data_IF_954923139722
#
_entry.id   IF_954923139722
#
_cell.length_a   1.000
_cell.length_b   1.000
_cell.length_c   1.000
_cell.angle_alpha   90.00
_cell.angle_beta   90.00
_cell.angle_gamma   90.00
#
_symmetry.space_group_name_H-M   'P 1'
#
loop_
_entity.id
_entity.type
_entity.pdbx_description
1 polymer ?
#
# COMPACT_ATOMS: atom_id res chain seq x y z
N UNK A 1 32.93 67.34 3.52
CA UNK A 1 31.45 67.41 3.74
C UNK A 1 31.20 65.98 3.11
N UNK A 2 31.17 64.88 4.18
CA UNK A 2 30.97 63.80 3.84
C UNK A 2 29.69 63.09 3.30
N UNK A 3 29.74 62.61 2.20
CA UNK A 3 29.00 61.41 0.87
C UNK A 3 29.68 60.65 1.50
N UNK A 4 30.53 60.20 1.42
CA UNK A 4 30.76 58.85 1.53
C UNK A 4 30.84 57.88 2.66
N UNK A 5 30.18 58.62 4.09
CA UNK A 5 29.85 57.44 4.95
C UNK A 5 28.72 57.39 5.07
N UNK A 6 27.61 57.03 4.07
CA UNK A 6 26.33 56.95 4.18
C UNK A 6 25.99 55.90 3.56
N UNK A 7 26.77 55.14 2.47
CA UNK A 7 26.72 53.60 2.23
C UNK A 7 27.29 52.74 2.69
N UNK A 8 28.13 52.72 3.32
CA UNK A 8 28.57 51.99 4.50
C UNK A 8 27.67 51.42 5.71
N UNK A 9 26.67 51.88 5.99
CA UNK A 9 25.61 51.52 6.86
C UNK A 9 24.71 50.58 5.81
N UNK A 10 24.29 51.13 4.75
CA UNK A 10 23.06 50.48 4.02
C UNK A 10 23.55 48.84 3.78
N UNK A 11 24.65 48.59 3.12
CA UNK A 11 25.40 47.70 2.52
C UNK A 11 25.66 46.87 4.26
N UNK A 12 25.43 46.88 5.13
CA UNK A 12 25.22 46.28 6.87
C UNK A 12 23.96 45.68 6.69
N UNK A 13 23.60 46.52 6.93
CA UNK A 13 21.66 46.83 6.93
C UNK A 13 21.26 45.10 6.08
N UNK A 14 21.75 45.41 4.56
CA UNK A 14 21.46 44.40 3.63
C UNK A 14 21.49 42.73 3.73
N UNK A 15 22.86 43.33 4.06
CA UNK A 15 23.77 41.61 4.50
C UNK A 15 22.63 41.26 5.75
N UNK A 16 22.84 41.79 6.57
CA UNK A 16 21.81 41.21 7.69
C UNK A 16 20.62 40.99 7.42
N UNK A 17 19.66 42.03 6.75
CA UNK A 17 18.41 41.07 5.70
C UNK A 17 18.57 39.95 5.66
N UNK A 18 19.58 39.60 4.43
CA UNK A 18 19.65 38.74 4.08
C UNK A 18 19.91 37.54 4.41
N UNK A 19 21.08 37.72 5.34
CA UNK A 19 20.91 36.50 6.61
C UNK A 19 20.02 36.29 7.28
N UNK A 20 19.05 37.06 7.54
CA UNK A 20 17.86 36.66 8.33
C UNK A 20 17.01 35.71 7.56
N UNK A 21 16.92 36.80 6.18
CA UNK A 21 15.93 35.81 5.45
C UNK A 21 16.25 34.02 5.00
N UNK A 22 17.51 34.27 4.97
CA UNK A 22 17.87 32.86 5.22
C UNK A 22 18.28 32.04 5.77
N UNK A 23 17.95 32.40 7.14
CA UNK A 23 18.23 31.78 8.42
C UNK A 23 16.59 31.18 8.39
N UNK A 24 15.51 32.07 8.13
CA UNK A 24 14.12 31.44 8.14
C UNK A 24 13.61 30.82 7.01
N UNK A 25 14.19 30.77 5.61
CA UNK A 25 13.91 29.71 5.16
C UNK A 25 14.47 28.54 5.04
N UNK A 26 15.81 27.95 6.24
CA UNK A 26 16.93 27.15 6.84
C UNK A 26 16.26 26.31 7.26
N UNK A 27 15.25 27.37 8.33
CA UNK A 27 14.69 26.58 9.20
C UNK A 27 13.47 26.29 8.47
N UNK A 28 12.77 26.97 7.87
CA UNK A 28 11.09 26.33 7.85
C UNK A 28 11.61 25.08 7.10
N UNK A 29 12.23 25.19 5.69
CA UNK A 29 12.63 23.94 4.97
C UNK A 29 13.39 22.73 6.27
N UNK A 30 13.94 23.13 6.86
CA UNK A 30 13.95 22.01 8.14
C UNK A 30 13.04 21.31 8.80
N UNK A 31 12.24 22.51 8.87
CA UNK A 31 10.78 21.97 9.92
C UNK A 31 9.80 20.97 8.66
N UNK A 32 9.65 21.55 7.33
CA UNK A 32 9.20 20.83 6.54
C UNK A 32 10.01 19.75 6.00
N UNK A 33 10.99 19.17 6.24
CA UNK A 33 11.69 18.09 5.85
C UNK A 33 11.46 16.70 6.57
N UNK A 34 11.62 17.65 8.18
CA UNK A 34 11.13 17.22 9.64
C UNK A 34 9.83 16.18 9.41
N UNK A 35 8.77 17.29 9.00
CA UNK A 35 7.35 16.57 9.11
C UNK A 35 7.00 15.68 7.59
N UNK A 36 7.81 15.91 6.73
CA UNK A 36 7.67 15.17 5.58
C UNK A 36 8.30 13.83 6.18
N UNK A 37 9.64 13.62 6.51
CA UNK A 37 10.17 12.62 6.98
C UNK A 37 9.55 11.86 8.13
N UNK A 38 8.49 12.22 9.03
CA UNK A 38 7.72 11.76 9.99
C UNK A 38 6.29 10.96 9.63
N UNK A 39 5.79 12.24 8.20
CA UNK A 39 5.19 11.21 7.61
C UNK A 39 5.09 10.64 6.03
N UNK A 40 6.45 10.08 5.73
CA UNK A 40 6.57 9.49 4.69
C UNK A 40 7.35 8.34 5.29
N UNK A 41 8.75 8.81 5.81
CA UNK A 41 9.30 7.57 6.11
C UNK A 41 8.50 6.14 6.79
N UNK A 42 7.61 6.40 7.11
CA UNK A 42 6.57 5.02 8.01
C UNK A 42 5.93 4.74 6.76
N UNK A 43 5.39 5.50 5.77
CA UNK A 43 4.89 4.68 4.43
C UNK A 43 6.12 4.18 3.76
N UNK A 44 6.97 4.93 3.46
CA UNK A 44 7.83 4.21 2.55
C UNK A 44 8.70 3.43 2.90
N UNK A 45 8.87 2.95 4.49
CA UNK A 45 9.93 2.33 4.84
C UNK A 45 8.33 1.17 5.36
N UNK A 46 7.56 1.23 5.26
CA UNK A 46 6.89 -0.08 5.10
C UNK A 46 6.77 -0.81 3.72
N UNK A 47 6.49 0.37 2.78
CA UNK A 47 6.82 0.09 1.29
C UNK A 47 8.30 -0.69 0.93
N UNK A 48 8.99 -0.02 1.25
CA UNK A 48 10.60 -0.46 0.94
C UNK A 48 10.57 -1.70 2.12
N UNK A 49 10.03 -1.89 3.09
CA UNK A 49 10.47 -2.69 4.29
C UNK A 49 9.46 -4.06 3.89
N UNK A 50 8.45 -3.83 2.84
CA UNK A 50 8.41 -5.06 2.11
C UNK A 50 8.74 -5.37 0.57
N UNK A 51 10.00 -4.74 0.45
CA UNK A 51 10.28 -5.12 -0.75
C UNK A 51 12.22 -5.05 -0.30
N UNK A 52 12.23 -4.97 0.63
CA UNK A 52 13.36 -5.41 1.44
C UNK A 52 13.09 -6.25 2.56
N UNK A 53 12.09 -6.88 2.63
CA UNK A 53 11.86 -8.20 2.78
C UNK A 53 12.30 -9.24 1.87
N UNK A 54 11.90 -8.93 0.83
CA UNK A 54 12.20 -9.85 -0.27
C UNK A 54 13.53 -9.55 -1.25
N UNK A 55 14.70 -8.25 -0.99
CA UNK A 55 15.84 -8.33 -1.34
C UNK A 55 16.80 -8.86 0.47
N UNK A 56 15.97 -8.59 1.16
CA UNK A 56 16.63 -9.07 2.33
C UNK A 56 16.51 -10.36 2.01
N UNK A 57 15.80 -11.02 1.93
CA UNK A 57 15.75 -12.58 1.63
C UNK A 57 16.70 -13.08 0.34
N UNK A 58 16.95 -12.72 -0.31
CA UNK A 58 18.19 -12.51 -1.29
C UNK A 58 19.19 -12.05 -0.51
N UNK A 59 19.34 -11.34 0.29
CA UNK A 59 20.98 -10.85 1.13
C UNK A 59 20.96 -11.64 2.35
N UNK A 60 19.83 -12.00 2.76
CA UNK A 60 20.27 -12.51 4.11
C UNK A 60 20.66 -13.64 4.44
N UNK A 61 21.03 -14.58 3.37
CA UNK A 61 21.98 -15.69 3.73
C UNK A 61 23.66 -14.64 4.38
N UNK A 62 23.63 -13.71 4.51
CA UNK A 62 24.94 -12.59 4.70
C UNK A 62 24.86 -12.37 6.54
N UNK A 63 22.86 -12.26 6.84
CA UNK A 63 22.76 -11.45 7.82
C UNK A 63 23.01 -12.49 8.93
N UNK A 64 22.47 -13.52 8.55
CA UNK A 64 21.75 -14.85 9.23
C UNK A 64 22.85 -16.12 9.29
N UNK A 65 24.11 -15.78 8.61
CA UNK A 65 25.51 -16.34 8.46
C UNK A 65 26.53 -16.63 9.74
N UNK A 66 25.56 -15.35 10.81
CA UNK A 66 26.62 -15.96 12.55
C UNK A 66 28.02 -15.18 11.84
N UNK A 67 28.36 -14.31 11.43
CA UNK A 67 29.42 -13.86 10.72
C UNK A 67 29.68 -12.75 12.19
N UNK A 68 30.29 -13.66 13.09
CA UNK A 68 30.88 -12.51 14.50
C UNK A 68 32.21 -11.96 13.56
N UNK A 69 31.60 -10.64 12.68
CA UNK A 69 32.25 -9.75 12.33
C UNK A 69 33.20 -8.95 13.25
N UNK A 70 34.20 -9.22 13.28
CA UNK A 70 35.46 -8.81 14.11
C UNK A 70 34.61 -7.39 14.56
N UNK A 71 35.44 -6.87 15.58
CA UNK A 71 35.22 -5.46 16.12
C UNK A 71 35.80 -4.55 14.78
N UNK A 72 36.63 -5.01 14.34
CA UNK A 72 37.94 -4.31 12.85
C UNK A 72 36.79 -4.42 11.73
N UNK A 73 36.18 -5.36 11.40
CA UNK A 73 35.56 -5.49 10.17
C UNK A 73 33.74 -4.41 10.44
N UNK A 74 33.19 -4.68 11.49
CA UNK A 74 32.15 -3.87 11.85
C UNK A 74 32.52 -1.96 11.82
N UNK A 75 33.76 -1.90 12.22
CA UNK A 75 34.00 -0.53 11.72
C UNK A 75 34.14 -0.42 10.73
N UNK A 76 34.87 -1.27 9.73
CA UNK A 76 35.13 -1.13 8.15
C UNK A 76 33.87 -1.04 7.24
N UNK A 77 32.78 -1.59 8.20
CA UNK A 77 31.51 -1.34 7.42
C UNK A 77 30.84 0.02 7.47
N UNK A 78 31.28 0.71 8.85
CA UNK A 78 30.55 1.80 9.14
C UNK A 78 31.13 2.90 8.62
N UNK A 79 32.51 2.61 8.06
CA UNK A 79 33.25 3.80 7.29
C UNK A 79 32.57 3.80 5.96
N UNK A 80 32.96 2.80 5.36
CA UNK A 80 32.32 2.29 3.72
C UNK A 80 30.67 3.44 3.91
N UNK A 81 29.96 2.78 4.42
CA UNK A 81 28.78 3.37 4.69
C UNK A 81 28.91 4.89 5.25
N UNK A 82 29.60 5.44 5.62
CA UNK A 82 29.40 6.63 5.75
C UNK A 82 30.09 7.45 4.60
N UNK A 83 31.46 6.48 4.01
CA UNK A 83 31.79 7.29 2.64
C UNK A 83 30.87 7.27 1.47
N UNK A 84 29.87 6.13 1.54
CA UNK A 84 28.68 6.17 0.34
C UNK A 84 27.56 7.42 0.48
N UNK A 85 27.83 7.38 1.78
CA UNK A 85 26.58 8.64 2.44
C UNK A 85 27.37 9.88 2.28
N UNK A 86 28.21 10.55 2.19
CA UNK A 86 28.97 11.43 2.05
C UNK A 86 29.11 11.52 0.77
N UNK A 87 28.88 10.37 -0.16
CA UNK A 87 29.18 10.63 -2.03
C UNK A 87 28.10 11.12 -2.54
N UNK A 88 26.60 10.57 -1.61
CA UNK A 88 25.40 10.69 -2.09
C UNK A 88 25.11 12.34 -2.00
N UNK A 89 25.72 12.68 -0.17
CA UNK A 89 25.12 14.30 -0.18
C UNK A 89 26.16 15.27 -0.93
N UNK A 90 26.77 14.91 -1.38
CA UNK A 90 27.81 15.58 -2.44
C UNK A 90 27.32 15.61 -3.97
N UNK A 91 26.79 14.51 -4.34
CA UNK A 91 26.25 14.44 -5.65
C UNK A 91 24.74 15.52 -5.73
N UNK A 92 24.10 15.38 -4.48
CA UNK A 92 22.57 15.85 -3.84
C UNK A 92 23.00 17.23 -4.28
N UNK A 93 24.32 18.01 -3.80
CA UNK A 93 24.78 19.46 -3.61
C UNK A 93 25.14 19.92 -4.59
N UNK A 94 26.28 19.22 -4.90
CA UNK A 94 26.76 19.56 -6.23
C UNK A 94 26.02 19.24 -7.95
N UNK A 95 25.11 18.31 -7.54
CA UNK A 95 24.62 18.14 -8.79
C UNK A 95 22.71 18.01 -9.12
N UNK A 96 22.49 18.08 -8.01
CA UNK A 96 20.50 17.76 -7.83
C UNK A 96 20.41 19.57 -7.98
N UNK A 97 20.69 20.22 -6.95
CA UNK A 97 20.48 21.47 -6.63
C UNK A 97 21.11 22.53 -7.79
N UNK A 98 21.88 22.69 -8.44
CA UNK A 98 22.34 23.49 -9.65
C UNK A 98 21.95 22.97 -10.63
N UNK A 99 21.23 21.84 -11.19
CA UNK A 99 19.94 21.60 -11.75
C UNK A 99 18.84 21.96 -11.84
N UNK A 100 18.66 21.38 -10.28
CA UNK A 100 16.96 22.16 -10.21
C UNK A 100 16.76 23.84 -9.80
N UNK A 101 18.01 24.56 -9.48
CA UNK A 101 18.32 26.02 -9.84
C UNK A 101 17.94 26.42 -11.07
N UNK A 102 18.68 25.60 -12.18
CA UNK A 102 18.68 26.02 -13.52
C UNK A 102 16.84 25.57 -14.36
N UNK A 103 16.96 25.02 -13.83
CA UNK A 103 15.30 24.43 -14.43
C UNK A 103 14.24 25.65 -13.89
N UNK A 104 14.29 26.01 -12.67
CA UNK A 104 13.51 26.74 -12.00
C UNK A 104 13.73 28.26 -12.51
N UNK A 105 15.23 28.41 -12.92
CA UNK A 105 15.35 29.82 -13.81
C UNK A 105 15.02 29.87 -15.32
N UNK A 106 14.75 28.81 -15.90
CA UNK A 106 14.36 28.91 -17.64
C UNK A 106 12.51 28.42 -17.27
N UNK A 107 12.17 27.88 -16.16
CA UNK A 107 10.66 28.14 -16.40
C UNK A 107 10.31 29.19 -15.99
N UNK A 108 10.77 30.41 -14.76
CA UNK A 108 10.05 31.41 -14.60
C UNK A 108 10.74 32.60 -15.82
N UNK A 109 11.61 32.28 -16.61
CA UNK A 109 12.22 32.94 -17.80
C UNK A 109 10.58 33.21 -18.83
N UNK A 110 10.19 31.45 -19.15
CA UNK A 110 9.63 31.39 -19.68
C UNK A 110 7.56 32.00 -18.91
N UNK A 111 7.75 31.78 -17.99
CA UNK A 111 6.46 32.45 -17.49
C UNK A 111 6.39 34.02 -17.67
N UNK A 112 7.45 34.31 -17.51
CA UNK A 112 8.01 36.47 -17.04
C UNK A 112 7.54 36.50 -18.89
N UNK A 113 8.18 35.70 -19.91
CA UNK A 113 7.68 35.69 -20.98
C UNK A 113 6.53 35.30 -21.59
N UNK A 114 5.74 34.71 -21.19
CA UNK A 114 4.40 34.50 -21.39
C UNK A 114 3.82 35.63 -20.85
N UNK A 115 3.68 35.63 -19.63
CA UNK A 115 3.31 36.97 -18.69
C UNK A 115 3.09 38.66 -19.51
N UNK A 116 4.12 38.88 -20.25
CA UNK A 116 4.80 40.32 -20.72
C UNK A 116 4.42 39.72 -22.06
N UNK A 117 4.36 39.07 -23.41
CA UNK A 117 3.87 39.16 -24.22
C UNK A 117 2.67 39.62 -24.56
N UNK A 118 2.95 41.02 -25.50
CA UNK A 118 1.63 41.64 -25.55
C UNK A 118 0.60 40.61 -26.17
N UNK A 119 -0.35 40.75 -25.34
CA UNK A 119 -1.97 39.91 -25.70
C UNK A 119 -1.86 41.07 -27.46
N UNK A 120 -1.38 40.03 -28.37
CA UNK A 120 -2.04 40.32 -29.65
C UNK A 120 -3.24 40.15 -30.03
N UNK A 121 -3.74 41.76 -29.51
CA UNK A 121 -5.36 42.07 -29.97
C UNK A 121 -5.40 41.40 -31.04
N UNK A 122 -6.28 40.10 -31.12
CA UNK A 122 -6.52 39.27 -32.56
C UNK A 122 -7.42 40.44 -33.31
N UNK A 123 -6.92 41.30 -34.47
CA UNK A 123 -7.20 42.43 -34.81
C UNK A 123 -8.42 42.06 -35.87
N UNK A 124 -9.37 41.99 -35.53
CA UNK A 124 -10.58 40.87 -35.42
C UNK A 124 -10.39 41.40 -37.67
N UNK A 125 -10.06 39.99 -38.08
CA UNK A 125 -10.01 40.06 -39.46
C UNK A 125 -11.64 40.19 -40.11
N UNK A 126 -11.76 41.35 -40.02
CA UNK A 126 -13.28 42.12 -40.95
C UNK A 126 -13.04 41.27 -42.36
N UNK A 127 -13.65 39.99 -42.22
CA UNK A 127 -13.89 39.56 -43.07
C UNK A 127 -14.93 40.34 -44.69
N UNK A 128 -13.60 40.72 -45.53
CA UNK A 128 -13.88 41.49 -46.64
C UNK A 128 -14.47 40.27 -47.25
N UNK A 129 -16.08 40.36 -47.61
CA UNK A 129 -16.39 39.16 -48.53
C UNK A 129 -15.96 39.96 -49.79
N UNK A 130 -15.51 39.37 -50.56
CA UNK A 130 -15.54 39.04 -52.04
C UNK A 130 -15.35 38.12 -52.87
N UNK A 131 -15.93 37.53 -54.20
CA UNK A 131 -16.60 36.35 -54.56
C UNK A 131 -15.57 35.59 -55.22
N UNK A 132 -15.80 34.17 -55.38
CA UNK A 132 -15.54 32.92 -55.56
C UNK A 132 -14.69 32.83 -57.27
N UNK A 133 -13.55 32.52 -57.19
CA UNK A 133 -12.48 32.18 -58.06
C UNK A 133 -12.16 30.91 -57.91
N UNK A 134 -12.26 29.86 -58.78
CA UNK A 134 -11.89 28.24 -59.08
C UNK A 134 -10.78 28.54 -59.44
N UNK A 135 -10.08 27.11 -59.30
CA UNK A 135 -8.73 26.30 -59.59
C UNK A 135 -7.44 26.38 -58.96
N UNK A 136 -6.34 25.90 -58.68
CA UNK A 136 -6.38 24.21 -59.46
C UNK A 136 -5.51 23.67 -58.17
N UNK A 137 -5.42 22.56 -58.32
CA UNK A 137 -4.85 21.17 -57.47
C UNK A 137 -3.50 21.28 -57.52
N UNK A 138 -2.77 20.92 -55.80
CA UNK A 138 -1.81 20.07 -55.92
C UNK A 138 -0.80 20.69 -54.89
N UNK A 139 -0.82 19.58 -53.85
CA UNK A 139 0.95 19.01 -53.35
C UNK A 139 0.59 18.05 -52.22
N UNK A 140 1.12 16.72 -52.64
CA UNK A 140 1.57 15.64 -51.68
C UNK A 140 1.43 16.03 -50.55
N UNK A 141 0.47 15.01 -50.12
CA UNK A 141 0.11 14.81 -48.55
C UNK A 141 1.27 13.59 -47.92
N UNK A 142 2.30 14.35 -47.31
CA UNK A 142 3.43 13.65 -46.97
C UNK A 142 3.10 12.66 -45.44
N UNK A 143 2.55 11.81 -45.79
CA UNK A 143 2.31 10.89 -44.50
C UNK A 143 3.86 10.83 -43.27
N UNK A 144 3.38 11.89 -42.37
CA UNK A 144 4.09 11.65 -41.32
C UNK A 144 3.69 10.30 -40.30
N UNK A 145 4.96 9.64 -40.37
CA UNK A 145 4.85 8.39 -39.07
C UNK A 145 4.24 8.80 -37.50
N UNK A 146 4.29 9.68 -37.32
CA UNK A 146 3.72 10.42 -35.63
C UNK A 146 2.47 11.14 -35.68
N UNK A 147 1.72 10.77 -36.75
CA UNK A 147 0.43 11.47 -36.68
C UNK A 147 -0.63 10.59 -36.14
N UNK A 148 -0.35 8.92 -36.30
CA UNK A 148 -1.13 7.83 -36.19
C UNK A 148 -1.60 8.23 -34.64
N UNK A 149 -1.13 8.37 -33.66
CA UNK A 149 -2.29 8.68 -32.19
C UNK A 149 -2.74 9.83 -31.81
N UNK A 150 -2.89 11.01 -32.64
CA UNK A 150 -3.69 11.79 -32.22
C UNK A 150 -4.82 11.68 -32.61
N UNK A 151 -5.27 10.99 -33.83
CA UNK A 151 -6.66 10.66 -34.23
C UNK A 151 -8.13 9.97 -33.98
N UNK A 152 -7.05 9.36 -32.21
CA UNK A 152 -8.43 8.76 -31.75
C UNK A 152 -8.98 10.05 -30.40
N UNK A 153 -8.42 11.02 -30.01
CA UNK A 153 -8.97 12.31 -29.59
C UNK A 153 -10.32 13.10 -30.27
N UNK A 154 -11.51 12.57 -29.86
CA UNK A 154 -12.44 13.89 -30.91
C UNK A 154 -12.19 15.20 -30.49
N UNK A 155 -11.64 15.89 -31.07
CA UNK A 155 -11.11 17.26 -30.77
C UNK A 155 -12.66 17.95 -30.38
N UNK A 156 -12.91 19.17 -29.64
CA UNK A 156 -13.40 19.75 -28.77
C UNK A 156 -14.55 18.80 -27.77
N UNK A 157 -14.23 17.84 -27.08
CA UNK A 157 -14.73 17.25 -25.71
C UNK A 157 -13.52 17.40 -25.11
N UNK A 158 -13.81 17.98 -23.90
CA UNK A 158 -12.69 18.05 -22.85
C UNK A 158 -13.42 16.38 -22.10
N UNK A 159 -12.70 15.51 -21.89
CA UNK A 159 -12.97 14.58 -21.48
C UNK A 159 -12.81 14.37 -19.88
N UNK A 160 -13.89 15.29 -19.11
CA UNK A 160 -13.93 15.64 -17.72
C UNK A 160 -13.57 14.14 -17.37
N UNK A 161 -12.59 14.68 -15.89
CA UNK A 161 -11.82 13.34 -14.90
C UNK A 161 -13.43 12.67 -14.66
N UNK A 162 -13.97 13.33 -14.43
CA UNK A 162 -15.11 12.39 -13.44
C UNK A 162 -15.91 11.77 -14.99
N UNK A 163 -15.29 11.84 -16.46
CA UNK A 163 -16.31 10.37 -16.92
C UNK A 163 -15.49 9.01 -17.12
N UNK A 164 -13.61 9.31 -16.51
CA UNK A 164 -12.85 8.68 -16.78
C UNK A 164 -13.19 7.74 -15.27
N UNK A 165 -13.64 8.23 -13.88
CA UNK A 165 -13.93 7.38 -12.95
C UNK A 165 -14.79 6.88 -12.92
N UNK A 166 -16.19 8.07 -13.82
CA UNK A 166 -17.71 6.90 -13.74
C UNK A 166 -17.65 5.76 -14.87
N UNK A 167 -16.59 5.64 -16.34
CA UNK A 167 -16.40 4.69 -16.64
C UNK A 167 -15.63 3.54 -15.95
N UNK A 168 -14.87 3.31 -15.11
CA UNK A 168 -14.23 2.11 -13.90
C UNK A 168 -15.26 2.16 -12.71
N UNK A 169 -15.77 2.92 -12.65
CA UNK A 169 -17.22 2.32 -11.49
C UNK A 169 -18.26 1.45 -11.90
N UNK A 170 -18.60 1.53 -12.95
CA UNK A 170 -19.87 0.40 -13.16
C UNK A 170 -19.59 -0.85 -13.18
N UNK A 171 -18.34 -1.71 -13.13
CA UNK A 171 -18.19 -2.88 -13.23
C UNK A 171 -18.55 -3.30 -11.75
N UNK A 172 -19.32 -3.21 -10.77
CA UNK A 172 -19.57 -4.34 -10.33
C UNK A 172 -21.17 -4.03 -9.42
N UNK A 173 -22.12 -4.09 -10.48
CA UNK A 173 -23.53 -4.50 -9.75
C UNK A 173 -23.70 -6.18 -9.53
N UNK A 174 -23.70 -6.08 -7.72
CA UNK A 174 -24.01 -7.39 -7.11
C UNK A 174 -25.55 -7.40 -7.65
N UNK A 175 -25.64 -8.84 -7.74
CA UNK A 175 -26.80 -9.10 -8.04
C UNK A 175 -27.59 -10.05 -6.25
N UNK A 176 -28.42 -9.01 -6.29
CA UNK A 176 -29.33 -9.24 -4.75
C UNK A 176 -29.90 -10.39 -5.43
N UNK A 177 -29.97 -11.35 -4.96
CA UNK A 177 -30.86 -12.43 -4.11
C UNK A 177 -31.32 -12.14 -2.93
N UNK A 178 -33.10 -11.31 -3.41
CA UNK A 178 -34.19 -11.24 -2.40
C UNK A 178 -34.48 -13.31 -2.32
N UNK A 179 -34.48 -13.62 -0.68
CA UNK A 179 -35.37 -14.36 -0.72
C UNK A 179 -36.24 -14.32 0.70
N UNK A 180 -37.01 -13.55 0.68
CA UNK A 180 -37.39 -13.52 1.99
C UNK A 180 -38.66 -14.98 2.18
N UNK A 181 -38.61 -15.05 2.77
CA UNK A 181 -39.96 -16.10 3.59
C UNK A 181 -39.35 -16.30 5.15
N UNK A 182 -39.73 -15.45 5.69
CA UNK A 182 -41.02 -15.28 7.37
C UNK A 182 -42.07 -16.15 7.38
N UNK A 183 -42.03 -16.86 8.10
CA UNK A 183 -43.34 -17.86 8.68
C UNK A 183 -43.02 -18.14 9.81
N UNK A 184 -43.46 -17.32 11.05
CA UNK A 184 -43.74 -17.64 12.28
C UNK A 184 -44.84 -18.46 12.54
N UNK A 185 -45.06 -19.56 13.07
CA UNK A 185 -45.51 -20.30 13.53
C UNK A 185 -45.43 -20.45 14.68
N UNK A 186 -46.46 -20.69 16.09
CA UNK A 186 -46.06 -20.63 17.57
C UNK A 186 -46.88 -21.46 17.70
N UNK A 187 -46.19 -22.82 18.19
CA UNK A 187 -46.90 -23.48 18.75
C UNK A 187 -46.01 -24.45 19.57
N UNK A 188 -46.47 -24.66 20.84
CA UNK A 188 -46.44 -25.61 22.37
C UNK A 188 -45.45 -27.25 22.22
N UNK A 189 -44.78 -27.01 22.64
CA UNK A 189 -44.19 -28.08 22.98
C UNK A 189 -44.29 -29.52 23.16
N UNK A 190 -45.31 -30.31 22.35
CA UNK A 190 -44.87 -31.58 22.67
C UNK A 190 -44.14 -32.60 22.60
N UNK A 191 -43.69 -33.23 23.80
CA UNK A 191 -42.53 -33.77 24.38
C UNK A 191 -42.98 -35.40 23.66
N UNK A 192 -42.67 -35.08 22.48
CA UNK A 192 -42.39 -36.00 21.62
C UNK A 192 -40.90 -36.83 22.43
N UNK A 193 -40.80 -38.42 22.64
CA UNK A 193 -39.44 -39.25 23.20
C UNK A 193 -39.41 -39.66 21.68
N UNK A 194 -38.16 -38.88 21.06
CA UNK A 194 -37.96 -38.84 19.46
C UNK A 194 -36.42 -39.95 19.79
N UNK A 195 -36.14 -40.78 19.78
CA UNK A 195 -35.14 -41.63 19.49
C UNK A 195 -33.86 -40.87 18.94
N UNK A 196 -32.56 -41.23 19.64
CA UNK A 196 -31.25 -40.26 19.07
C UNK A 196 -31.10 -40.46 17.41
N UNK A 197 -31.68 -39.57 16.62
CA UNK A 197 -31.21 -39.12 15.41
C UNK A 197 -29.94 -39.25 15.19
N UNK A 198 -28.84 -40.75 15.09
CA UNK A 198 -28.08 -40.45 14.54
C UNK A 198 -27.47 -39.68 13.18
N UNK A 199 -27.51 -38.49 13.50
CA UNK A 199 -27.15 -37.41 12.38
C UNK A 199 -25.51 -37.85 11.64
N UNK A 200 -25.66 -38.56 10.81
CA UNK A 200 -24.64 -39.31 9.87
C UNK A 200 -24.55 -37.91 8.54
N UNK A 201 -23.64 -36.72 9.52
CA UNK A 201 -23.24 -35.55 8.80
C UNK A 201 -22.25 -35.55 8.15
N UNK A 202 -22.04 -36.62 6.54
CA UNK A 202 -20.72 -37.01 6.25
C UNK A 202 -21.05 -36.06 4.56
N UNK A 203 -21.89 -35.09 4.43
CA UNK A 203 -21.77 -34.10 2.90
C UNK A 203 -21.10 -33.17 3.23
N UNK A 204 -20.85 -32.65 4.34
CA UNK A 204 -20.24 -31.24 3.93
C UNK A 204 -18.90 -30.44 4.19
N UNK A 205 -18.04 -32.04 3.97
CA UNK A 205 -16.31 -31.89 4.71
C UNK A 205 -15.99 -31.84 3.71
N UNK A 206 -15.69 -31.16 2.43
CA UNK A 206 -14.67 -30.50 1.62
C UNK A 206 -14.41 -29.36 1.49
N UNK A 207 -15.25 -28.79 1.85
CA UNK A 207 -14.97 -27.53 2.35
C UNK A 207 -14.03 -27.13 3.28
N UNK A 208 -14.17 -27.45 4.11
CA UNK A 208 -13.23 -27.62 5.28
C UNK A 208 -12.03 -28.05 5.40
N UNK A 209 -11.58 -28.83 4.43
CA UNK A 209 -10.64 -29.83 4.17
C UNK A 209 -8.87 -28.71 4.67
N UNK A 210 -9.24 -27.55 3.87
CA UNK A 210 -8.20 -26.85 4.04
C UNK A 210 -7.95 -26.49 4.98
N UNK A 211 -9.22 -25.35 5.55
CA UNK A 211 -9.07 -24.96 7.30
C UNK A 211 -8.29 -25.67 8.20
N UNK A 212 -8.76 -27.18 7.97
CA UNK A 212 -8.34 -28.35 8.78
C UNK A 212 -7.16 -27.93 8.66
N UNK A 213 -6.20 -28.78 7.46
CA UNK A 213 -4.79 -28.89 7.30
C UNK A 213 -4.31 -27.55 7.67
N UNK A 214 -4.71 -26.78 7.59
CA UNK A 214 -3.94 -24.72 7.92
C UNK A 214 -4.28 -25.03 9.45
N UNK A 215 -4.76 -25.37 10.28
CA UNK A 215 -5.35 -25.87 11.71
C UNK A 215 -3.87 -25.90 12.29
N UNK A 216 -3.93 -27.26 11.69
CA UNK A 216 -3.07 -28.55 12.48
C UNK A 216 -1.19 -27.94 11.94
N UNK A 217 -1.43 -27.25 10.91
CA UNK A 217 0.02 -26.44 10.76
C UNK A 217 0.04 -25.63 11.65
N UNK A 218 -1.08 -24.67 11.88
CA UNK A 218 -0.92 -23.75 12.89
C UNK A 218 -0.52 -23.97 14.66
N UNK A 219 -1.01 -25.39 14.64
CA UNK A 219 -0.96 -25.63 16.10
C UNK A 219 0.58 -26.29 16.54
N UNK A 220 1.08 -26.93 15.58
CA UNK A 220 2.04 -27.54 15.53
C UNK A 220 3.17 -26.52 15.65
N UNK A 221 3.08 -25.03 15.65
CA UNK A 221 3.78 -24.22 15.22
C UNK A 221 4.86 -24.48 14.05
N UNK A 222 4.49 -24.80 12.91
CA UNK A 222 5.56 -24.75 12.14
C UNK A 222 4.91 -23.66 10.94
N UNK A 223 5.99 -22.98 11.09
CA UNK A 223 5.76 -21.83 10.23
C UNK A 223 6.36 -21.41 9.14
N UNK A 224 6.98 -22.43 8.50
CA UNK A 224 7.17 -22.75 7.04
C UNK A 224 5.93 -23.03 6.79
N UNK A 225 5.06 -24.51 7.04
CA UNK A 225 3.89 -24.83 6.58
C UNK A 225 3.15 -23.90 6.36
N UNK A 226 2.69 -23.22 7.50
CA UNK A 226 2.03 -22.45 7.82
C UNK A 226 1.79 -21.16 6.49
N UNK A 227 3.14 -20.93 6.36
CA UNK A 227 3.16 -19.87 5.29
C UNK A 227 2.68 -19.87 4.05
N UNK A 228 3.85 -21.46 3.82
CA UNK A 228 3.32 -21.98 2.17
C UNK A 228 1.98 -22.35 2.15
N UNK A 229 0.93 -22.95 3.03
CA UNK A 229 -0.37 -23.03 2.59
C UNK A 229 -1.09 -21.60 3.12
N UNK A 230 -0.76 -20.28 3.14
CA UNK A 230 -1.15 -19.14 3.61
C UNK A 230 -1.01 -18.41 1.81
N UNK A 231 0.13 -18.54 1.48
CA UNK A 231 0.48 -18.24 0.11
C UNK A 231 0.09 -18.87 -1.07
N UNK A 232 -0.65 -20.11 -0.82
CA UNK A 232 -1.10 -20.98 -1.75
C UNK A 232 -2.62 -20.73 -1.95
N UNK A 233 -3.24 -20.58 -0.40
CA UNK A 233 -4.31 -19.93 -0.59
C UNK A 233 -4.66 -18.36 -0.97
N UNK A 234 -3.86 -17.39 -1.38
CA UNK A 234 -3.81 -16.04 -2.30
C UNK A 234 -3.61 -16.31 -2.90
N UNK A 235 -2.81 -17.76 -3.96
CA UNK A 235 -2.50 -17.71 -5.55
C UNK A 235 -4.01 -18.76 -5.57
N UNK A 236 -5.08 -19.06 -4.65
CA UNK A 236 -5.81 -19.95 -5.34
C UNK A 236 -7.08 -19.23 -5.66
N UNK A 237 -6.98 -17.77 -5.70
CA UNK A 237 -8.15 -16.80 -5.37
C UNK A 237 -9.31 -17.14 -4.69
N UNK A 238 -9.22 -17.76 -3.22
CA UNK A 238 -9.73 -17.58 -2.26
C UNK A 238 -9.70 -16.64 -1.61
N UNK A 239 -11.15 -16.27 -0.57
CA UNK A 239 -11.23 -15.12 0.07
C UNK A 239 -10.48 -15.60 1.27
N UNK A 240 -9.28 -15.23 1.73
CA UNK A 240 -8.62 -15.68 2.76
C UNK A 240 -9.30 -15.26 4.61
N UNK A 241 -9.99 -14.39 4.27
CA UNK A 241 -11.31 -14.25 5.44
C UNK A 241 -12.10 -15.11 5.58
N UNK A 242 -12.74 -16.33 4.86
CA UNK A 242 -13.58 -17.33 5.35
C UNK A 242 -12.12 -18.30 5.46
N UNK A 243 -11.05 -18.96 5.06
CA UNK A 243 -9.94 -19.48 5.90
C UNK A 243 -9.95 -19.27 7.21
N UNK A 244 -9.75 -17.92 7.70
CA UNK A 244 -9.26 -17.61 8.54
C UNK A 244 -10.52 -17.70 9.97
N UNK A 245 -11.71 -17.07 9.09
CA UNK A 245 -12.52 -17.48 10.02
C UNK A 245 -12.97 -19.29 10.28
N UNK A 246 -13.09 -20.08 9.56
CA UNK A 246 -12.76 -21.39 9.65
C UNK A 246 -12.11 -21.75 10.60
N UNK A 247 -10.58 -21.64 10.29
CA UNK A 247 -9.89 -21.24 11.52
C UNK A 247 -9.81 -21.29 12.75
N UNK A 248 -10.62 -20.00 13.20
CA UNK A 248 -10.84 -19.14 14.25
C UNK A 248 -12.20 -20.30 15.03
N UNK A 249 -13.15 -20.94 14.00
CA UNK A 249 -14.17 -21.25 14.52
C UNK A 249 -13.91 -23.07 14.79
N UNK A 250 -13.05 -23.39 14.54
CA UNK A 250 -12.16 -24.85 14.46
C UNK A 250 -11.28 -24.40 15.68
N UNK A 251 -10.67 -23.62 16.32
CA UNK A 251 -10.23 -23.32 17.22
C UNK A 251 -10.96 -23.27 18.39
N UNK A 252 -11.76 -22.62 18.22
CA UNK A 252 -13.21 -22.07 19.46
C UNK A 252 -13.79 -23.25 19.82
N UNK A 253 -13.84 -23.98 18.79
CA UNK A 253 -14.82 -25.20 19.36
C UNK A 253 -14.30 -25.92 19.77
N UNK A 254 -12.80 -25.98 19.57
CA UNK A 254 -12.05 -27.15 20.50
C UNK A 254 -11.92 -26.85 21.65
N UNK A 255 -11.61 -25.05 21.88
CA UNK A 255 -11.85 -25.08 23.18
C UNK A 255 -12.82 -24.71 24.26
N UNK A 256 -14.21 -25.01 23.29
CA UNK A 256 -15.57 -24.91 24.14
C UNK A 256 -15.73 -26.49 24.56
N UNK A 257 -15.30 -27.28 23.46
CA UNK A 257 -14.96 -28.69 24.22
C UNK A 257 -14.41 -29.09 25.26
N UNK A 258 -12.92 -28.77 25.82
CA UNK A 258 -12.54 -28.67 26.68
C UNK A 258 -13.41 -28.43 28.29
N UNK A 259 -13.98 -26.76 28.00
CA UNK A 259 -14.62 -26.43 29.00
C UNK A 259 -16.15 -27.18 29.42
N UNK A 260 -16.91 -27.46 28.44
CA UNK A 260 -18.18 -27.98 28.70
C UNK A 260 -18.54 -29.25 27.83
N UNK A 261 -17.41 -30.25 27.46
CA UNK A 261 -17.27 -31.32 26.86
C UNK A 261 -18.32 -31.50 25.52
N UNK A 262 -18.28 -30.27 25.02
CA UNK A 262 -19.19 -30.39 23.56
C UNK A 262 -18.11 -31.00 22.26
N UNK A 263 -18.89 -31.79 21.41
CA UNK A 263 -18.58 -32.95 20.49
C UNK A 263 -17.67 -31.70 19.56
N UNK A 264 -16.36 -31.99 18.99
CA UNK A 264 -15.32 -31.34 18.21
C UNK A 264 -14.51 -32.03 17.38
N UNK A 265 -13.99 -31.50 16.28
CA UNK A 265 -13.57 -32.67 15.08
C UNK A 265 -11.92 -33.25 16.18
N UNK A 266 -12.27 -34.83 16.07
CA UNK A 266 -11.15 -35.42 16.32
C UNK A 266 -9.57 -35.50 15.90
N UNK A 267 -9.61 -35.15 14.83
CA UNK A 267 -7.99 -34.19 14.53
C UNK A 267 -7.79 -32.76 14.95
N UNK A 268 -8.42 -32.14 15.19
CA UNK A 268 -7.95 -31.06 15.78
C UNK A 268 -7.97 -30.69 17.36
N UNK A 269 -8.99 -31.92 17.88
CA UNK A 269 -8.79 -31.92 19.15
C UNK A 269 -7.43 -32.97 19.71
N UNK A 270 -7.20 -33.60 18.80
CA UNK A 270 -5.72 -34.70 18.64
C UNK A 270 -4.71 -33.29 18.57
N UNK A 271 -4.54 -32.28 17.47
CA UNK A 271 -3.56 -31.83 17.49
C UNK A 271 -3.42 -30.47 18.68
N UNK A 272 -4.07 -30.36 19.15
CA UNK A 272 -4.46 -29.35 19.91
C UNK A 272 -3.60 -29.83 21.18
N UNK A 273 -3.71 -31.94 21.80
CA UNK A 273 -4.06 -32.23 23.04
C UNK A 273 -3.05 -31.40 23.38
N UNK A 274 -1.54 -31.07 23.06
CA UNK A 274 -0.41 -30.68 23.39
C UNK A 274 -0.34 -29.15 24.13
N UNK A 275 -0.97 -28.65 23.85
CA UNK A 275 -1.63 -26.87 24.14
C UNK A 275 -2.13 -26.73 25.72
N UNK A 276 -1.56 -25.82 26.47
CA UNK A 276 -2.43 -25.88 27.93
C UNK A 276 -3.71 -25.10 27.41
N UNK A 277 -5.32 -25.30 28.31
CA UNK A 277 -6.37 -24.42 28.15
C UNK A 277 -5.81 -22.94 27.87
N UNK A 278 -5.23 -22.06 28.83
CA UNK A 278 -5.01 -20.55 28.66
C UNK A 278 -3.95 -20.69 27.52
N UNK A 279 -3.36 -21.55 26.85
CA UNK A 279 -2.47 -20.74 25.94
C UNK A 279 -3.01 -21.23 24.53
N UNK A 280 -4.30 -22.07 24.14
CA UNK A 280 -5.43 -21.89 23.33
C UNK A 280 -5.99 -20.87 23.00
N UNK A 281 -6.78 -20.63 24.57
CA UNK A 281 -7.07 -19.11 24.77
C UNK A 281 -6.57 -17.98 24.19
N UNK A 282 -5.24 -17.59 25.00
CA UNK A 282 -4.15 -16.40 23.78
C UNK A 282 -4.09 -16.65 22.45
N UNK A 283 -4.56 -17.60 22.17
CA UNK A 283 -4.06 -17.93 20.41
C UNK A 283 -5.51 -17.50 19.80
N UNK A 284 -6.69 -18.09 20.13
CA UNK A 284 -7.83 -17.21 19.73
C UNK A 284 -7.95 -15.95 19.75
N UNK A 285 -7.48 -15.87 20.84
CA UNK A 285 -7.72 -14.18 21.35
C UNK A 285 -7.06 -13.26 20.11
N UNK A 286 -6.01 -14.24 20.01
CA UNK A 286 -4.40 -13.44 19.16
C UNK A 286 -5.16 -13.45 17.68
N UNK A 287 -6.06 -14.29 17.05
CA UNK A 287 -6.59 -14.38 15.83
C UNK A 287 -7.75 -13.57 15.95
N UNK A 288 -8.24 -13.74 16.89
CA UNK A 288 -10.00 -12.50 16.65
C UNK A 288 -9.12 -11.41 16.18
N UNK A 289 -8.52 -10.83 17.31
CA UNK A 289 -8.85 -9.52 17.48
C UNK A 289 -7.55 -8.97 16.18
N UNK A 290 -6.71 -9.70 15.71
CA UNK A 290 -6.38 -9.15 14.30
C UNK A 290 -7.44 -9.51 13.38
N UNK A 291 -8.32 -10.44 13.06
CA UNK A 291 -9.30 -10.29 12.14
C UNK A 291 -10.41 -8.55 12.39
N UNK A 292 -10.81 -8.69 13.46
CA UNK A 292 -11.60 -7.40 13.94
C UNK A 292 -10.93 -6.08 13.61
N UNK A 293 -9.39 -6.15 13.69
CA UNK A 293 -8.59 -4.60 13.30
C UNK A 293 -8.40 -4.76 12.30
N UNK A 294 -8.75 -5.32 11.51
CA UNK A 294 -8.45 -5.29 9.83
C UNK A 294 -9.11 -3.87 8.93
N UNK A 295 -8.47 -2.70 9.04
CA UNK A 295 -7.41 -2.61 7.57
C UNK A 295 -7.41 -3.39 6.85
N UNK A 296 -7.90 -2.39 5.71
CA UNK A 296 -8.49 -2.79 4.70
C UNK A 296 -7.54 -3.60 3.36
N UNK A 297 -6.54 -3.90 3.79
CA UNK A 297 -5.59 -5.01 3.12
C UNK A 297 -5.39 -6.16 4.23
N UNK A 298 -6.85 -7.02 3.36
CA UNK A 298 -7.12 -8.24 4.09
C UNK A 298 -5.98 -9.50 4.01
N UNK A 299 -4.87 -9.10 3.09
CA UNK A 299 -3.74 -10.18 3.39
C UNK A 299 -2.58 -9.56 4.30
N UNK A 300 -2.47 -8.11 4.96
CA UNK A 300 -1.27 -8.21 5.76
C UNK A 300 -1.91 -8.09 6.84
N UNK A 301 -3.30 -7.76 7.10
CA UNK A 301 -4.14 -8.08 8.55
C UNK A 301 -3.86 -9.74 9.40
N UNK A 302 -4.03 -10.55 8.17
CA UNK A 302 -4.15 -11.98 8.48
C UNK A 302 -2.39 -12.58 8.85
N UNK A 303 -1.60 -11.69 8.35
CA UNK A 303 -0.15 -12.47 8.07
C UNK A 303 0.16 -11.56 9.47
N UNK A 304 0.08 -10.77 10.07
CA UNK A 304 0.32 -9.84 10.90
C UNK A 304 -0.09 -10.68 12.39
N UNK A 305 -1.82 -11.57 12.13
CA UNK A 305 -2.55 -12.26 13.24
C UNK A 305 -1.83 -13.43 12.79
N UNK A 306 -1.39 -14.45 12.12
CA UNK A 306 -0.29 -15.19 12.05
C UNK A 306 0.73 -15.35 12.57
N UNK A 307 1.49 -14.57 12.86
CA UNK A 307 3.02 -14.04 13.59
C UNK A 307 2.74 -13.86 14.62
N UNK A 308 1.94 -13.34 15.40
CA UNK A 308 1.09 -13.29 16.95
C UNK A 308 0.79 -14.22 17.22
N UNK A 309 -0.19 -15.00 16.58
CA UNK A 309 -0.55 -16.54 17.19
C UNK A 309 0.73 -17.48 17.38
N UNK A 310 1.80 -17.42 16.16
CA UNK A 310 3.05 -18.51 16.33
C UNK A 310 3.75 -18.26 17.51
N UNK A 311 3.74 -16.87 17.46
CA UNK A 311 4.99 -15.99 19.02
C UNK A 311 4.27 -16.46 20.22
N UNK A 312 2.69 -16.56 20.24
CA UNK A 312 1.99 -17.52 21.45
C UNK A 312 2.11 -18.96 21.67
N UNK A 313 2.60 -19.57 20.51
CA UNK A 313 2.96 -21.06 20.23
C UNK A 313 4.34 -20.99 20.68
N UNK A 314 5.25 -19.97 20.64
CA UNK A 314 6.70 -20.38 21.23
C UNK A 314 7.58 -20.11 19.73
N UNK A 315 6.86 -20.21 18.09
CA UNK A 315 7.62 -20.84 17.41
C UNK A 315 8.09 -19.35 16.16
#
# INVERSE_FOLDING_TARGET
MNIFQSNASSHRIAVHILALVGFIALVSGGMWCAVYATRFVPETVNRLGGTILHLGLILSPVATLGLNLSPADNALYWVLLFGVFLTFVYLFFFVAIPTANRYLHNFGSRVLTMLNAPRAVSAASTHTILPPQQELPKTSCGYSAYDGFKSFAPTSGALSVEDIVKGLSQKHSVVSSEHMKESATNDEPIFEDTEPIVHDSIAATDELAPAHDFTIALVEGDRAAVFAKLRQQINNAGTLERLMSAVICLLDEVYRARLDGTVCDIGIARATARLSTPTLEKLVDSLTTAIDSSYSLETTGAKLALIRALAVLGA
#
